data_IF_038338311245
#
_entry.id   IF_038338311245
#
_cell.length_a   1.000
_cell.length_b   1.000
_cell.length_c   1.000
_cell.angle_alpha   90.00
_cell.angle_beta   90.00
_cell.angle_gamma   90.00
#
_symmetry.space_group_name_H-M   'P 1'
#
loop_
_entity.id
_entity.type
_entity.pdbx_description
1 polymer ?
#
# COMPACT_ATOMS: atom_id res chain seq x y z
N UNK A 1 -10.84 11.96 10.99
CA UNK A 1 -9.86 11.64 9.54
C UNK A 1 -9.38 10.89 9.19
N UNK A 2 -9.47 9.46 10.22
CA UNK A 2 -8.85 8.31 9.57
C UNK A 2 -10.49 7.86 8.77
N UNK A 3 -11.85 8.25 9.52
CA UNK A 3 -12.84 7.91 8.74
C UNK A 3 -13.35 7.82 7.03
N UNK A 4 -12.87 8.68 6.97
CA UNK A 4 -13.02 9.10 5.14
C UNK A 4 -12.11 8.33 4.21
N UNK A 5 -10.66 7.95 4.67
CA UNK A 5 -10.37 6.63 3.61
C UNK A 5 -10.97 5.39 4.20
N UNK A 6 -11.41 5.10 5.29
CA UNK A 6 -12.03 4.00 5.72
C UNK A 6 -13.10 3.61 5.21
N UNK A 7 -14.20 4.35 5.28
CA UNK A 7 -15.26 4.41 3.85
C UNK A 7 -15.10 4.26 2.79
N UNK A 8 -14.03 4.75 1.70
CA UNK A 8 -13.92 4.96 0.42
C UNK A 8 -13.29 3.73 0.11
N UNK A 9 -12.72 2.83 1.01
CA UNK A 9 -12.05 1.48 1.07
C UNK A 9 -12.98 0.64 1.13
N UNK A 10 -13.82 0.58 1.93
CA UNK A 10 -14.89 -0.27 2.07
C UNK A 10 -15.54 0.37 1.41
N UNK A 11 -16.40 1.06 0.57
CA UNK A 11 -17.28 1.12 -0.63
C UNK A 11 -16.74 0.19 -1.78
N UNK A 12 -15.35 0.82 -1.90
CA UNK A 12 -14.79 0.20 -2.97
C UNK A 12 -14.32 -1.35 -3.20
N UNK A 13 -14.20 -1.80 -1.87
CA UNK A 13 -14.55 -3.42 -1.31
C UNK A 13 -15.66 -4.08 -2.11
N UNK A 14 -17.02 -3.72 -1.66
CA UNK A 14 -18.15 -3.56 -1.89
C UNK A 14 -18.57 -3.49 -3.56
N UNK A 15 -17.88 -2.84 -4.07
CA UNK A 15 -18.20 -2.84 -5.41
C UNK A 15 -16.75 -3.65 -5.86
N UNK A 16 -15.92 -3.73 -6.06
CA UNK A 16 -14.70 -5.03 -6.60
C UNK A 16 -15.55 -5.89 -5.94
N UNK A 17 -16.02 -6.61 -5.07
CA UNK A 17 -16.55 -7.57 -4.86
C UNK A 17 -17.93 -8.26 -5.72
N UNK A 18 -18.19 -6.99 -5.56
CA UNK A 18 -19.73 -7.02 -6.61
C UNK A 18 -19.46 -7.77 -8.04
N UNK A 19 -18.17 -6.81 -8.23
CA UNK A 19 -18.07 -7.46 -9.91
C UNK A 19 -16.82 -8.94 -9.60
N UNK A 20 -16.70 -9.39 -8.79
CA UNK A 20 -16.48 -10.65 -8.83
C UNK A 20 -16.97 -12.07 -8.68
N UNK A 21 -17.19 -12.45 -9.48
CA UNK A 21 -17.94 -13.88 -9.77
C UNK A 21 -18.21 -14.43 -8.59
N UNK A 22 -19.37 -15.11 -7.87
CA UNK A 22 -20.16 -15.62 -6.52
C UNK A 22 -18.77 -16.60 -6.07
N UNK A 23 -17.80 -17.25 -6.60
CA UNK A 23 -16.98 -18.38 -5.86
C UNK A 23 -15.64 -17.78 -6.17
N UNK A 24 -15.04 -16.96 -7.05
CA UNK A 24 -13.84 -15.98 -6.24
C UNK A 24 -14.18 -14.71 -5.02
N UNK A 25 -15.34 -14.33 -4.81
CA UNK A 25 -15.64 -13.99 -3.66
C UNK A 25 -15.90 -14.82 -2.54
N UNK A 26 -16.21 -15.81 -2.70
CA UNK A 26 -16.47 -16.77 -1.60
C UNK A 26 -14.89 -17.44 -1.51
N UNK A 27 -14.30 -17.71 -2.33
CA UNK A 27 -12.77 -17.81 -1.66
C UNK A 27 -11.83 -16.77 -1.22
N UNK A 28 -12.30 -15.54 -1.67
CA UNK A 28 -11.50 -14.48 -0.56
C UNK A 28 -12.35 -14.33 0.99
N UNK A 29 -13.67 -14.66 0.89
CA UNK A 29 -14.35 -14.20 2.05
C UNK A 29 -14.12 -15.68 2.78
N UNK A 30 -14.03 -16.67 2.46
CA UNK A 30 -13.80 -17.90 3.49
C UNK A 30 -12.28 -17.92 4.33
N UNK A 31 -11.44 -17.08 3.61
CA UNK A 31 -9.63 -17.21 4.08
C UNK A 31 -9.94 -15.56 5.10
N UNK A 32 -11.15 -14.92 5.92
CA UNK A 32 -11.28 -14.18 6.48
C UNK A 32 -12.02 -14.07 7.36
N UNK A 33 -12.70 -15.11 7.44
CA UNK A 33 -13.77 -15.34 8.96
C UNK A 33 -13.39 -15.20 10.35
N UNK A 34 -11.88 -15.13 10.35
CA UNK A 34 -12.00 -14.83 11.66
C UNK A 34 -11.46 -13.59 12.59
N UNK A 35 -12.07 -12.11 11.79
CA UNK A 35 -11.82 -10.84 12.46
C UNK A 35 -11.50 -10.80 13.84
N UNK A 36 -12.62 -11.60 14.70
CA UNK A 36 -12.33 -11.24 16.48
C UNK A 36 -11.31 -11.65 16.60
N UNK A 37 -10.45 -12.61 16.01
CA UNK A 37 -8.98 -12.82 16.55
C UNK A 37 -8.08 -11.70 16.19
N UNK A 38 -8.30 -10.78 15.06
CA UNK A 38 -7.63 -10.01 15.12
C UNK A 38 -7.53 -8.59 16.10
N UNK A 39 -8.31 -8.76 16.70
CA UNK A 39 -9.03 -8.05 18.33
C UNK A 39 -8.26 -8.41 19.42
N UNK A 40 -7.92 -8.97 19.36
CA UNK A 40 -6.87 -9.12 20.90
C UNK A 40 -5.72 -8.20 21.25
N UNK A 41 -5.78 -7.87 22.56
CA UNK A 41 -5.31 -7.06 23.14
C UNK A 41 -3.48 -6.50 23.41
N UNK A 42 -3.03 -8.21 22.66
CA UNK A 42 -1.67 -8.19 22.70
C UNK A 42 -0.83 -7.95 21.22
N UNK A 43 -1.16 -7.09 20.30
CA UNK A 43 -0.78 -6.85 18.86
C UNK A 43 -0.70 -5.31 19.99
N UNK A 44 0.79 -5.12 20.05
CA UNK A 44 1.43 -3.63 20.68
C UNK A 44 1.36 -2.50 18.97
N UNK A 45 0.84 -2.84 18.07
CA UNK A 45 0.71 -2.30 17.08
C UNK A 45 -0.49 -1.70 16.53
N UNK A 46 -0.43 -0.11 16.34
CA UNK A 46 -1.74 0.07 16.10
C UNK A 46 -3.22 0.07 15.06
N UNK A 47 -3.94 0.23 15.39
CA UNK A 47 -5.01 -0.21 14.08
C UNK A 47 -4.47 -0.04 13.12
N UNK A 48 -4.43 1.15 12.89
CA UNK A 48 -3.65 1.78 11.12
C UNK A 48 -3.15 1.15 10.48
N UNK A 49 -1.84 0.62 11.63
CA UNK A 49 -0.47 -0.35 10.81
C UNK A 49 -0.96 -1.61 10.72
N UNK A 50 -2.05 -2.30 11.33
CA UNK A 50 -2.71 -3.66 10.97
C UNK A 50 -3.71 -3.78 9.87
N UNK A 51 -4.26 -2.34 9.62
CA UNK A 51 -4.95 -2.15 8.68
C UNK A 51 -3.92 -2.33 7.10
N UNK A 52 -3.03 -1.16 7.44
CA UNK A 52 -2.27 -1.04 6.34
C UNK A 52 -1.31 -2.75 6.12
N UNK A 53 -1.60 -3.62 6.84
CA UNK A 53 -0.47 -5.18 6.23
C UNK A 53 -1.63 -5.45 5.60
N UNK A 54 -3.23 -5.45 6.14
CA UNK A 54 -4.11 -5.99 5.39
C UNK A 54 -4.23 -5.51 3.81
N UNK A 55 -3.49 -4.32 3.93
CA UNK A 55 -3.97 -4.02 2.50
C UNK A 55 -2.74 -4.51 0.99
N UNK A 56 -1.74 -4.84 2.21
CA UNK A 56 -1.01 -5.35 1.76
C UNK A 56 -1.83 -7.31 0.91
N UNK A 57 -2.07 -7.57 2.02
CA UNK A 57 -2.54 -8.99 2.02
C UNK A 57 -3.37 -9.09 1.30
N UNK A 58 -4.57 -8.11 0.99
CA UNK A 58 -5.66 -8.00 -0.05
C UNK A 58 -4.82 -8.00 -1.38
N UNK A 59 -4.33 -7.11 -1.87
CA UNK A 59 -3.77 -6.51 -3.05
C UNK A 59 -2.91 -8.00 -3.63
N UNK A 60 -2.62 -8.58 -2.35
CA UNK A 60 -1.73 -10.28 -3.25
C UNK A 60 -2.62 -10.63 -3.50
N UNK A 61 -3.80 -11.38 -2.61
CA UNK A 61 -4.64 -12.23 -2.77
C UNK A 61 -5.48 -11.79 -4.13
N UNK A 62 -5.97 -10.88 -4.44
CA UNK A 62 -6.29 -10.06 -5.60
C UNK A 62 -5.77 -10.58 -6.90
N UNK A 63 -4.37 -10.35 -6.40
CA UNK A 63 -3.40 -10.64 -7.94
C UNK A 63 -3.58 -12.06 -8.22
N UNK A 64 -3.27 -13.04 -7.26
CA UNK A 64 -3.05 -14.30 -7.14
C UNK A 64 -4.95 -14.58 -8.12
N UNK A 65 -5.40 -14.32 -7.63
CA UNK A 65 -7.10 -14.46 -7.99
C UNK A 65 -7.48 -14.32 -9.33
N UNK A 66 -7.07 -12.98 -9.70
CA UNK A 66 -7.22 -12.95 -10.97
C UNK A 66 -6.37 -12.82 -11.52
N UNK A 67 -4.94 -13.26 -11.36
CA UNK A 67 -3.97 -13.73 -12.63
C UNK A 67 -3.97 -14.94 -13.00
N UNK A 68 -5.09 -15.95 -12.98
CA UNK A 68 -5.47 -16.46 -14.25
C UNK A 68 -6.09 -16.24 -14.65
N UNK A 69 -7.49 -15.36 -14.56
CA UNK A 69 -7.94 -14.87 -15.89
C UNK A 69 -7.19 -13.34 -16.37
N UNK A 70 -6.54 -13.08 -15.88
CA UNK A 70 -6.19 -12.20 -16.75
C UNK A 70 -4.51 -11.37 -16.35
N UNK A 71 -3.20 -11.47 -17.46
CA UNK A 71 -2.37 -11.45 -17.76
C UNK A 71 -2.12 -9.87 -17.62
N UNK A 72 -1.45 -9.87 -16.86
CA UNK A 72 -0.93 -8.35 -16.36
C UNK A 72 -1.05 -8.20 -14.83
N UNK A 73 -2.62 -8.86 -14.31
CA UNK A 73 -3.25 -8.90 -13.61
C UNK A 73 -1.95 -8.35 -11.79
N UNK A 74 -1.01 -8.98 -12.21
CA UNK A 74 0.44 -8.98 -10.89
C UNK A 74 1.05 -7.96 -11.05
N UNK A 75 1.47 -7.37 -12.59
CA UNK A 75 1.90 -5.92 -12.52
C UNK A 75 0.79 -4.72 -11.94
N UNK A 76 -0.21 -4.47 -12.41
CA UNK A 76 -1.16 -3.66 -11.70
C UNK A 76 -1.10 -3.82 -10.29
N UNK A 77 -1.09 -4.86 -9.88
CA UNK A 77 -1.52 -4.91 -8.24
C UNK A 77 -0.02 -4.43 -7.68
N UNK A 78 1.00 -4.97 -7.89
CA UNK A 78 2.47 -4.46 -8.08
C UNK A 78 2.46 -2.67 -7.72
N UNK A 79 1.97 -1.96 -9.07
CA UNK A 79 2.34 -1.30 -9.36
C UNK A 79 1.16 -0.17 -8.22
N UNK A 80 -0.19 -0.55 -8.38
CA UNK A 80 -0.82 -0.14 -7.33
C UNK A 80 -0.33 0.14 -6.06
N UNK A 81 0.53 -1.08 -5.58
CA UNK A 81 1.12 -1.39 -4.28
C UNK A 81 2.42 -0.10 -3.91
N UNK A 82 2.94 -0.40 -4.70
CA UNK A 82 3.78 0.87 -5.19
C UNK A 82 3.52 2.65 -5.08
N UNK A 83 1.99 2.12 -5.49
CA UNK A 83 1.79 3.83 -5.39
C UNK A 83 1.17 4.30 -4.29
N UNK A 84 0.76 3.65 -3.58
CA UNK A 84 -0.14 3.79 -1.77
C UNK A 84 1.29 4.01 -0.81
N UNK A 85 1.87 2.52 -0.90
CA UNK A 85 2.95 3.55 -0.37
C UNK A 85 3.85 4.28 -0.42
N UNK A 86 4.36 4.73 -1.58
CA UNK A 86 4.69 5.78 -2.09
C UNK A 86 3.95 7.08 -1.35
N UNK A 87 2.85 7.16 -1.17
CA UNK A 87 1.86 7.96 -1.23
C UNK A 87 2.07 8.30 0.44
N UNK A 88 2.11 7.66 1.44
CA UNK A 88 1.94 7.41 2.88
C UNK A 88 3.38 7.75 3.17
N UNK A 89 2.91 8.65 4.83
CA UNK A 89 4.28 8.91 5.25
C UNK A 89 4.88 7.32 6.24
N UNK A 90 3.79 6.44 6.53
CA UNK A 90 4.48 5.65 6.95
C UNK A 90 5.44 4.69 7.23
N UNK A 91 6.34 4.21 7.84
CA UNK A 91 7.50 3.53 8.12
C UNK A 91 7.69 2.06 7.02
N UNK A 92 8.35 1.96 6.38
CA UNK A 92 7.90 0.42 5.94
C UNK A 92 7.86 -0.79 6.79
N UNK A 93 6.91 -1.93 6.46
CA UNK A 93 7.06 -2.80 7.22
C UNK A 93 7.98 -4.26 6.99
N UNK A 94 8.18 -5.12 8.02
CA UNK A 94 9.20 -5.89 7.84
C UNK A 94 8.34 -7.15 8.09
N UNK A 95 9.41 -7.98 7.80
CA UNK A 95 8.08 -9.63 7.87
C UNK A 95 7.88 -9.85 9.15
N UNK A 96 8.94 -9.71 10.46
CA UNK A 96 8.85 -9.91 11.70
C UNK A 96 7.46 -9.01 12.24
N UNK A 97 7.12 -7.67 11.97
CA UNK A 97 6.31 -7.51 12.15
C UNK A 97 4.83 -7.91 11.61
N UNK A 98 4.59 -8.68 10.46
CA UNK A 98 3.68 -9.15 9.20
C UNK A 98 3.68 -10.89 10.17
N UNK A 99 4.23 -11.42 10.85
CA UNK A 99 4.48 -12.25 11.16
C UNK A 99 3.58 -12.56 12.68
N UNK A 100 4.43 -11.52 13.23
CA UNK A 100 3.87 -11.27 14.43
C UNK A 100 2.51 -10.86 14.62
N UNK A 101 1.97 -10.04 13.58
CA UNK A 101 0.56 -9.69 13.50
C UNK A 101 -0.49 -11.00 12.96
N UNK A 102 -0.18 -11.56 11.96
CA UNK A 102 -1.16 -12.41 10.88
C UNK A 102 -0.57 -13.81 11.36
N UNK A 103 0.29 -14.40 12.21
CA UNK A 103 1.15 -15.89 12.06
C UNK A 103 0.46 -16.88 12.59
N UNK A 104 -0.40 -16.16 13.53
CA UNK A 104 -1.72 -17.06 13.91
C UNK A 104 -3.03 -17.46 12.90
N UNK A 105 -3.11 -16.60 11.92
CA UNK A 105 -3.96 -16.69 10.98
C UNK A 105 -3.83 -17.08 10.06
N UNK A 106 -2.33 -16.91 9.09
CA UNK A 106 -1.40 -17.15 7.80
C UNK A 106 -0.25 -18.11 8.11
N UNK A 107 -0.32 -18.75 7.83
CA UNK A 107 1.12 -19.78 7.65
C UNK A 107 2.24 -18.72 7.27
N UNK A 108 3.64 -19.24 8.23
CA UNK A 108 4.87 -18.45 7.69
C UNK A 108 5.41 -18.37 6.47
N UNK A 109 5.16 -19.74 5.61
CA UNK A 109 4.83 -19.47 3.97
C UNK A 109 4.34 -18.41 3.28
N UNK A 110 2.71 -18.00 3.68
CA UNK A 110 1.68 -17.25 3.15
C UNK A 110 2.01 -16.18 3.29
N UNK A 111 2.66 -15.31 4.35
CA UNK A 111 3.37 -14.52 4.94
C UNK A 111 4.31 -13.79 4.23
N UNK A 112 5.27 -14.87 3.84
CA UNK A 112 6.36 -14.56 3.38
C UNK A 112 6.63 -14.29 1.86
N UNK A 113 5.36 -14.78 1.57
CA UNK A 113 5.09 -14.49 -0.09
C UNK A 113 4.22 -13.11 -0.22
N UNK A 114 3.44 -13.01 0.90
CA UNK A 114 2.35 -11.55 0.94
C UNK A 114 4.20 -10.35 0.95
N UNK A 115 4.46 -10.92 1.80
CA UNK A 115 6.14 -9.92 2.34
C UNK A 115 7.06 -9.46 1.19
N UNK A 116 7.33 -10.75 0.39
CA UNK A 116 8.39 -10.49 -0.84
C UNK A 116 7.47 -9.77 -1.79
N UNK A 117 6.11 -9.90 -2.22
CA UNK A 117 5.85 -9.34 -2.97
C UNK A 117 5.74 -7.94 -2.72
N UNK A 118 5.43 -7.87 -1.29
CA UNK A 118 5.21 -6.12 -1.22
C UNK A 118 6.93 -5.33 -1.30
N UNK A 119 7.86 -6.51 -0.82
CA UNK A 119 9.11 -5.49 -0.80
C UNK A 119 9.44 -5.45 -2.53
N UNK A 120 9.21 -6.42 -3.37
CA UNK A 120 9.52 -5.81 -5.32
C UNK A 120 8.56 -5.04 -5.32
N UNK A 121 7.70 -4.53 -4.79
CA UNK A 121 7.07 -3.47 -5.56
C UNK A 121 7.58 -2.24 -5.01
N UNK A 122 7.90 -1.91 -3.18
CA UNK A 122 8.23 -1.12 -3.41
C UNK A 122 9.84 -1.08 -3.61
N UNK A 123 10.72 -2.00 -3.90
CA UNK A 123 11.95 -1.85 -4.11
C UNK A 123 12.70 -1.11 -2.75
N UNK A 124 12.96 -1.66 -1.98
CA UNK A 124 13.74 -1.07 -0.82
C UNK A 124 13.91 -2.61 -0.07
N UNK A 125 15.19 -2.07 0.80
CA UNK A 125 15.78 -2.74 1.12
C UNK A 125 14.85 -2.93 2.99
N UNK A 126 15.31 -4.35 3.72
CA UNK A 126 14.80 -5.11 5.20
C UNK A 126 14.94 -4.31 6.18
N UNK A 127 15.14 -2.94 6.18
CA UNK A 127 15.54 -2.11 7.58
C UNK A 127 14.18 -2.05 7.91
N UNK A 128 14.16 -2.56 9.49
CA UNK A 128 12.59 -2.60 9.74
C UNK A 128 12.79 -1.30 10.08
N UNK A 129 11.74 -0.47 10.57
CA UNK A 129 11.47 0.82 11.20
C UNK A 129 11.98 2.16 10.97
N UNK A 130 13.05 1.56 9.62
CA UNK A 130 13.74 3.35 9.47
C UNK A 130 12.93 4.35 9.54
N UNK A 131 12.56 4.96 9.55
CA UNK A 131 12.08 6.59 9.25
C UNK A 131 12.40 6.74 8.13
N UNK A 132 11.02 7.64 7.02
CA UNK A 132 10.69 7.61 5.65
C UNK A 132 12.28 8.80 5.38
N UNK A 133 12.83 8.52 4.51
CA UNK A 133 13.78 9.79 3.92
C UNK A 133 12.94 11.47 4.33
N UNK A 134 13.22 12.39 4.48
CA UNK A 134 12.30 13.23 4.80
C UNK A 134 12.31 14.12 3.32
N UNK A 135 12.46 13.58 2.50
CA UNK A 135 12.29 13.47 1.21
C UNK A 135 10.95 13.14 1.05
N UNK A 136 10.40 11.78 0.98
CA UNK A 136 9.49 10.99 1.06
C UNK A 136 8.29 11.58 1.89
N UNK A 137 8.67 11.72 3.05
CA UNK A 137 7.78 12.77 4.02
C UNK A 137 6.69 13.90 3.35
N UNK A 138 8.06 15.06 3.50
CA UNK A 138 7.61 15.85 2.21
C UNK A 138 6.65 15.77 1.42
N UNK A 139 7.12 15.24 0.44
CA UNK A 139 6.29 14.24 -1.44
C UNK A 139 4.92 14.10 -0.40
N UNK A 140 4.83 13.08 0.92
CA UNK A 140 3.56 12.87 1.45
C UNK A 140 3.06 14.22 1.75
N UNK A 141 3.65 15.20 2.45
CA UNK A 141 2.66 16.30 3.03
C UNK A 141 2.42 17.15 1.30
N UNK A 142 3.59 17.58 0.97
CA UNK A 142 2.80 18.62 -0.04
C UNK A 142 1.41 18.08 -1.20
N UNK A 143 1.57 16.51 -1.59
CA UNK A 143 0.63 15.84 -1.97
C UNK A 143 -0.95 15.94 -1.05
N UNK A 144 -0.65 16.12 0.36
CA UNK A 144 -1.63 16.20 1.30
C UNK A 144 -2.26 17.71 1.37
N UNK A 145 -1.48 18.23 1.16
CA UNK A 145 -1.72 19.76 1.19
C UNK A 145 -2.94 20.29 0.05
N UNK A 146 -2.17 19.43 -1.06
CA UNK A 146 -2.64 19.24 -2.63
C UNK A 146 -4.19 19.10 -2.59
N UNK A 147 -4.58 17.90 -2.34
CA UNK A 147 -5.91 17.39 -1.71
C UNK A 147 -6.54 17.96 -0.90
N UNK A 148 -6.07 18.39 0.24
CA UNK A 148 -6.89 19.57 1.44
C UNK A 148 -7.67 20.45 0.95
N UNK A 149 -6.99 21.05 -0.65
CA UNK A 149 -7.49 22.33 -1.16
C UNK A 149 -7.63 21.81 -2.37
N UNK A 150 -8.27 20.54 -2.49
CA UNK A 150 -9.10 20.18 -4.04
C UNK A 150 -8.73 20.06 -5.31
N UNK A 151 -7.02 20.15 -5.34
CA UNK A 151 -6.24 20.27 -6.39
C UNK A 151 -6.29 19.28 -6.78
N UNK A 152 -6.81 18.97 -7.73
CA UNK A 152 -6.69 17.34 -8.49
C UNK A 152 -5.18 17.29 -9.02
N UNK A 153 -4.59 16.24 -8.24
CA UNK A 153 -3.51 15.38 -9.61
C UNK A 153 -3.50 14.64 -10.45
N UNK A 154 -2.60 14.89 -11.25
CA UNK A 154 -0.95 16.18 -10.93
C UNK A 154 -1.41 17.26 -11.68
N UNK A 155 -2.52 17.95 -12.20
CA UNK A 155 -2.99 19.01 -12.58
C UNK A 155 -2.25 20.50 -11.06
N UNK A 156 -2.61 20.06 -10.18
CA UNK A 156 -2.22 20.68 -9.04
C UNK A 156 -1.04 20.89 -8.69
N UNK A 157 -0.13 19.64 -9.12
CA UNK A 157 1.70 20.30 -9.20
C UNK A 157 1.72 20.82 -10.20
N UNK A 158 1.15 20.87 -11.28
CA UNK A 158 1.54 21.67 -12.44
C UNK A 158 1.35 23.36 -12.43
N UNK A 159 0.36 23.73 -11.41
CA UNK A 159 0.09 24.96 -10.70
C UNK A 159 1.27 25.59 -9.81
N UNK A 160 2.48 24.71 -9.33
CA UNK A 160 3.19 24.73 -8.69
C UNK A 160 4.48 25.62 -9.12
N UNK A 161 4.20 25.30 -10.85
CA UNK A 161 5.75 25.54 -11.34
C UNK A 161 6.58 25.41 -11.03
N UNK A 162 6.87 23.56 -10.73
CA UNK A 162 8.04 23.39 -9.82
C UNK A 162 9.24 22.63 -10.93
N UNK A 163 10.68 22.80 -11.03
CA UNK A 163 11.76 22.22 -11.87
C UNK A 163 11.01 20.42 -12.32
N UNK A 164 10.86 20.29 -13.60
CA UNK A 164 10.60 19.08 -14.32
C UNK A 164 10.55 17.59 -13.34
N UNK A 165 11.75 17.83 -12.42
CA UNK A 165 12.17 16.78 -11.46
C UNK A 165 11.48 16.30 -10.37
N UNK A 166 10.72 18.05 -9.70
CA UNK A 166 10.13 18.20 -8.38
C UNK A 166 8.97 17.68 -8.33
N UNK A 167 8.36 17.99 -10.15
CA UNK A 167 7.08 17.53 -10.58
C UNK A 167 6.96 16.28 -10.77
N UNK A 168 7.79 15.41 -11.32
CA UNK A 168 8.18 13.74 -11.64
C UNK A 168 7.99 13.42 -10.45
N UNK A 169 8.90 13.71 -9.20
CA UNK A 169 8.85 13.26 -7.52
C UNK A 169 7.30 13.28 -7.22
N UNK A 170 7.32 14.60 -7.50
CA UNK A 170 5.42 14.69 -6.24
C UNK A 170 4.16 13.50 -7.09
N UNK A 171 4.64 13.14 -8.34
CA UNK A 171 4.10 12.69 -9.32
C UNK A 171 4.26 11.06 -9.55
N UNK A 172 4.87 10.60 -8.02
CA UNK A 172 5.20 9.44 -7.80
C UNK A 172 5.77 8.63 -9.06
N UNK A 173 6.48 9.09 -9.65
CA UNK A 173 6.87 8.67 -11.14
C UNK A 173 8.25 7.48 -10.35
N UNK A 174 8.41 6.18 -10.95
CA UNK A 174 9.23 5.24 -10.25
C UNK A 174 10.62 6.02 -10.25
N UNK A 175 10.82 6.43 -11.37
CA UNK A 175 12.54 6.86 -10.59
C UNK A 175 13.34 7.86 -10.00
N UNK A 176 12.36 8.27 -8.79
CA UNK A 176 12.48 9.08 -8.63
C UNK A 176 12.92 8.80 -6.94
N UNK A 177 12.17 7.16 -6.64
CA UNK A 177 12.72 6.47 -4.99
C UNK A 177 14.60 6.78 -4.64
N UNK A 178 15.36 6.97 -5.62
CA UNK A 178 16.84 6.73 -5.21
C UNK A 178 16.74 7.87 -4.77
N UNK A 179 17.66 8.61 -3.32
CA UNK A 179 18.27 9.20 -2.74
C UNK A 179 19.56 10.09 -3.86
N UNK A 180 20.22 9.02 -4.68
CA UNK A 180 21.21 9.02 -5.42
C UNK A 180 21.18 9.71 -6.58
N UNK A 181 19.58 10.00 -6.63
CA UNK A 181 19.29 10.64 -8.24
C UNK A 181 19.33 12.24 -7.52
N UNK A 182 19.18 12.47 -6.81
CA UNK A 182 19.59 13.89 -5.92
C UNK A 182 20.71 14.69 -5.81
N UNK A 183 21.86 13.43 -5.82
CA UNK A 183 23.02 13.79 -6.07
C UNK A 183 23.55 14.49 -7.76
N UNK A 184 24.06 15.49 -8.12
CA UNK A 184 24.97 15.95 -9.34
C UNK A 184 23.80 16.53 -9.93
N UNK A 185 23.27 17.98 -10.44
CA UNK A 185 23.80 19.02 -11.28
C UNK A 185 25.04 19.73 -11.94
#
# INVERSE_FOLDING_TARGET
MNSFYISEWNESRIQILAGLGSDSTKRIVGCWDNWDELSKPENLMSKLRLYRMLQIIFIFDIAICLGLSYPNCQVHASEALRLVWSSIPDYFLCLEEMTDAYGNVLSAKAITERYNFYKEAIRQTDICREPRSLSQYCRSVIRKILADKKLWLPDGIKQLKLPPRLESFLNLQRDNLHPENFQAS
#
